data_IF_058463456086
#
_entry.id   IF_058463456086
#
_cell.length_a   1.000
_cell.length_b   1.000
_cell.length_c   1.000
_cell.angle_alpha   90.00
_cell.angle_beta   90.00
_cell.angle_gamma   90.00
#
_symmetry.space_group_name_H-M   'P 1'
#
loop_
_entity.id
_entity.type
_entity.pdbx_description
1 polymer ?
#
# COMPACT_ATOMS: atom_id res chain seq x y z
N UNK A 1 -23.82 -16.31 37.62
CA UNK A 1 -23.73 -16.01 36.15
C UNK A 1 -22.41 -16.89 36.35
N UNK A 2 -22.70 -17.70 35.47
CA UNK A 2 -20.64 -18.95 34.73
C UNK A 2 -21.16 -18.30 33.75
N UNK A 3 -20.07 -17.52 33.32
CA UNK A 3 -18.98 -17.37 32.29
C UNK A 3 -18.62 -18.18 31.30
N UNK A 4 -19.01 -18.57 30.26
CA UNK A 4 -18.79 -19.71 29.68
C UNK A 4 -17.90 -19.25 28.79
N UNK A 5 -16.76 -18.79 28.92
CA UNK A 5 -15.45 -18.57 28.40
C UNK A 5 -14.32 -19.93 28.85
N UNK A 6 -14.00 -20.39 28.18
CA UNK A 6 -13.04 -21.76 28.46
C UNK A 6 -11.48 -21.17 28.20
N UNK A 7 -10.49 -21.70 29.23
CA UNK A 7 -9.45 -20.71 28.87
C UNK A 7 -8.58 -21.19 27.70
N UNK A 8 -9.22 -22.00 26.76
CA UNK A 8 -8.83 -22.39 25.60
C UNK A 8 -9.47 -21.15 24.25
N UNK A 9 -10.34 -20.75 24.27
CA UNK A 9 -10.74 -19.89 23.95
C UNK A 9 -10.42 -18.16 23.94
N UNK A 10 -10.15 -17.75 24.93
CA UNK A 10 -8.91 -16.89 25.43
C UNK A 10 -8.11 -16.77 24.59
N UNK A 11 -7.17 -18.59 24.97
CA UNK A 11 -5.85 -18.28 23.75
C UNK A 11 -5.89 -18.30 22.63
N UNK A 12 -7.05 -18.74 21.59
CA UNK A 12 -7.22 -19.04 20.52
C UNK A 12 -7.30 -17.34 20.05
N UNK A 13 -8.40 -16.56 20.96
CA UNK A 13 -8.46 -15.20 20.76
C UNK A 13 -7.19 -14.22 20.71
N UNK A 14 -6.33 -14.42 21.64
CA UNK A 14 -4.72 -13.42 21.88
C UNK A 14 -3.99 -13.80 20.61
N UNK A 15 -3.81 -15.16 20.09
CA UNK A 15 -2.88 -15.64 18.70
C UNK A 15 -3.43 -15.48 17.73
N UNK A 16 -4.85 -15.28 17.90
CA UNK A 16 -5.37 -14.55 16.16
C UNK A 16 -5.06 -13.03 16.29
N UNK A 17 -5.06 -12.02 17.30
CA UNK A 17 -5.16 -10.57 17.32
C UNK A 17 -3.42 -10.73 17.22
N UNK A 18 -2.81 -11.55 17.98
CA UNK A 18 -1.07 -10.89 17.04
C UNK A 18 -0.89 -11.83 16.20
N UNK A 19 -1.58 -12.59 15.34
CA UNK A 19 -1.24 -13.02 13.71
C UNK A 19 -1.92 -11.92 13.06
N UNK A 20 -3.07 -10.96 13.15
CA UNK A 20 -3.03 -9.79 12.83
C UNK A 20 -2.63 -8.69 12.38
N UNK A 21 -1.96 -8.74 13.89
CA UNK A 21 -0.97 -7.33 13.62
C UNK A 21 0.50 -7.99 13.10
N UNK A 22 1.17 -9.00 12.78
CA UNK A 22 1.97 -9.07 12.32
C UNK A 22 2.09 -9.22 11.04
N UNK A 23 0.56 -9.44 10.41
CA UNK A 23 0.62 -9.56 8.80
C UNK A 23 -0.13 -7.99 8.86
N UNK A 24 -0.27 -7.30 9.56
CA UNK A 24 -0.70 -5.73 9.31
C UNK A 24 0.71 -5.10 8.99
N UNK A 25 1.93 -5.65 9.76
CA UNK A 25 3.20 -5.21 9.59
C UNK A 25 3.83 -5.53 8.01
N UNK A 26 3.34 -6.60 8.06
CA UNK A 26 4.07 -7.36 6.72
C UNK A 26 3.66 -6.31 5.70
N UNK A 27 2.32 -6.18 5.35
CA UNK A 27 1.29 -5.38 4.48
C UNK A 27 2.07 -3.69 4.53
N UNK A 28 2.61 -3.28 5.80
CA UNK A 28 2.75 -1.98 5.84
C UNK A 28 4.61 -2.12 4.98
N UNK A 29 5.06 -2.65 5.67
CA UNK A 29 6.58 -3.25 4.89
C UNK A 29 6.71 -3.06 3.77
N UNK A 30 5.55 -4.10 3.19
CA UNK A 30 5.44 -4.26 1.43
C UNK A 30 4.96 -2.52 0.82
N UNK A 31 4.11 -2.43 1.31
CA UNK A 31 3.83 -0.77 0.98
C UNK A 31 5.37 -0.23 0.83
N UNK A 32 6.02 -0.06 1.80
CA UNK A 32 7.18 0.95 2.28
C UNK A 32 7.93 0.59 0.85
N UNK A 33 8.18 -0.53 0.84
CA UNK A 33 9.48 -1.12 -0.14
C UNK A 33 8.89 -0.59 -1.50
N UNK A 34 7.89 -0.77 -1.69
CA UNK A 34 7.31 -0.07 -3.51
C UNK A 34 6.98 1.31 -3.51
N UNK A 35 6.85 2.17 -2.00
CA UNK A 35 7.11 3.73 -2.37
C UNK A 35 8.81 3.62 -2.42
N UNK A 36 9.50 3.05 -1.60
CA UNK A 36 11.03 3.49 -1.75
C UNK A 36 11.14 2.98 -3.86
N UNK A 37 10.85 2.07 -3.94
CA UNK A 37 10.94 1.60 -5.63
C UNK A 37 10.28 2.59 -6.31
N UNK A 38 9.59 3.25 -5.92
CA UNK A 38 9.21 4.30 -7.03
C UNK A 38 10.02 5.42 -6.70
N UNK A 39 10.19 5.78 -5.44
CA UNK A 39 11.26 6.84 -5.49
C UNK A 39 12.73 6.87 -5.83
N UNK A 40 13.31 5.51 -5.75
CA UNK A 40 14.50 5.43 -6.61
C UNK A 40 14.71 5.44 -8.10
N UNK A 41 13.47 4.88 -8.65
CA UNK A 41 13.21 4.97 -10.18
C UNK A 41 12.77 6.44 -10.21
N UNK A 42 12.22 7.22 -9.74
CA UNK A 42 12.41 8.77 -9.51
C UNK A 42 12.88 9.54 -9.85
N UNK A 43 13.68 8.91 -9.26
CA UNK A 43 15.53 10.15 -9.22
C UNK A 43 16.01 9.49 -9.99
N UNK A 44 16.36 8.27 -10.07
CA UNK A 44 17.15 7.77 -11.54
C UNK A 44 16.51 8.86 -12.82
N UNK A 45 15.05 8.55 -12.84
CA UNK A 45 14.55 9.08 -14.00
C UNK A 45 14.23 10.36 -14.53
N UNK A 46 14.91 11.18 -13.30
CA UNK A 46 14.43 12.41 -12.97
C UNK A 46 15.18 13.50 -14.23
N UNK A 47 16.48 13.20 -14.32
CA UNK A 47 17.32 13.95 -15.28
C UNK A 47 16.78 13.57 -16.62
N UNK A 48 15.92 12.87 -17.04
CA UNK A 48 15.21 12.82 -18.23
C UNK A 48 13.74 13.39 -18.20
N UNK A 49 12.94 13.53 -17.11
CA UNK A 49 11.85 13.46 -17.03
C UNK A 49 11.79 15.12 -16.87
N UNK A 50 12.87 16.10 -16.60
CA UNK A 50 12.86 17.48 -16.61
C UNK A 50 12.31 18.15 -16.81
N UNK A 51 12.88 17.94 -17.94
CA UNK A 51 11.60 19.01 -19.63
C UNK A 51 10.12 18.73 -19.57
N UNK A 52 9.07 17.47 -19.00
CA UNK A 52 8.19 17.60 -19.06
C UNK A 52 7.63 17.55 -17.94
N UNK A 53 8.54 17.76 -16.64
CA UNK A 53 8.18 17.65 -15.27
C UNK A 53 6.94 16.70 -14.94
N UNK A 54 6.63 15.84 -15.85
CA UNK A 54 5.99 14.16 -15.54
C UNK A 54 6.78 13.07 -15.17
N UNK A 55 6.45 11.81 -14.89
CA UNK A 55 7.03 11.31 -14.64
C UNK A 55 5.82 9.78 -14.67
N UNK A 56 5.89 9.06 -15.15
CA UNK A 56 4.80 7.68 -15.42
C UNK A 56 5.74 6.69 -15.17
N UNK A 57 4.19 5.80 -14.13
CA UNK A 57 4.98 4.66 -13.84
C UNK A 57 4.21 3.80 -14.25
N UNK A 58 4.52 2.64 -14.74
CA UNK A 58 3.71 1.33 -14.79
C UNK A 58 3.02 0.84 -13.48
N UNK A 59 1.29 0.47 -13.31
CA UNK A 59 0.94 0.15 -12.54
C UNK A 59 0.84 -1.29 -12.19
N UNK A 60 1.00 -2.44 -13.27
CA UNK A 60 1.16 -3.95 -13.72
C UNK A 60 2.82 -3.99 -13.06
N UNK A 61 3.41 -3.20 -12.61
CA UNK A 61 4.84 -3.42 -12.46
C UNK A 61 4.62 -3.16 -10.83
N UNK A 62 3.93 -2.78 -10.33
CA UNK A 62 3.40 -2.73 -8.85
C UNK A 62 3.04 -3.55 -7.84
N UNK A 63 2.55 -5.21 -8.81
CA UNK A 63 2.07 -6.34 -8.29
C UNK A 63 1.14 -6.21 -7.01
N UNK A 64 0.36 -4.97 -7.28
CA UNK A 64 -0.51 -4.44 -6.45
C UNK A 64 -1.69 -5.77 -5.92
N UNK A 65 -2.08 -6.46 -6.70
CA UNK A 65 -3.16 -7.67 -6.65
C UNK A 65 -2.54 -8.48 -5.68
N UNK A 66 -0.88 -8.53 -5.35
CA UNK A 66 -0.61 -9.31 -4.45
C UNK A 66 0.17 -9.25 -3.36
N UNK A 67 -0.47 -7.75 -3.04
CA UNK A 67 -0.81 -7.11 -1.59
C UNK A 67 -2.01 -7.85 -0.85
N UNK A 68 -2.32 -8.65 0.05
CA UNK A 68 -3.21 -9.36 0.83
C UNK A 68 -3.59 -8.18 1.72
N UNK A 69 -4.76 -7.46 1.52
CA UNK A 69 -5.74 -6.46 2.27
C UNK A 69 -6.15 -7.11 3.73
N UNK A 70 -5.99 -6.26 4.86
CA UNK A 70 -7.00 -7.21 5.78
C UNK A 70 -7.78 -6.39 6.52
N UNK A 71 -8.77 -6.72 7.35
CA UNK A 71 -9.69 -5.97 7.60
C UNK A 71 -9.37 -5.54 9.42
N UNK A 72 -9.76 -5.02 9.88
CA UNK A 72 -9.54 -4.98 11.63
C UNK A 72 -10.33 -6.19 12.32
N UNK A 73 -10.43 -7.11 11.99
CA UNK A 73 -10.53 -8.60 12.77
C UNK A 73 -9.46 -9.77 11.60
N UNK A 74 -8.54 -9.14 10.76
CA UNK A 74 -7.90 -10.04 10.29
C UNK A 74 -8.17 -10.79 9.05
N UNK A 75 -9.40 -10.19 8.32
CA UNK A 75 -9.63 -10.83 6.87
C UNK A 75 -9.29 -10.78 6.03
N UNK A 76 -9.02 -11.10 5.05
CA UNK A 76 -8.35 -10.77 3.88
C UNK A 76 -9.90 -10.22 2.79
N UNK A 77 -9.53 -9.17 3.05
CA UNK A 77 -10.68 -7.87 2.35
C UNK A 77 -9.62 -7.99 0.47
N UNK A 78 -10.46 -8.67 -0.17
CA UNK A 78 -9.32 -7.90 -1.54
C UNK A 78 -10.78 -6.84 -2.17
N UNK A 79 -10.25 -5.77 -1.77
CA UNK A 79 -11.32 -4.44 -2.04
C UNK A 79 -10.54 -3.91 -3.14
N UNK A 80 -10.16 -4.08 -4.72
CA UNK A 80 -9.80 -3.37 -5.79
C UNK A 80 -9.86 -2.01 -5.75
N UNK A 81 -8.81 -1.26 -5.70
CA UNK A 81 -8.33 0.00 -5.80
C UNK A 81 -7.56 0.19 -3.93
N UNK A 82 -8.26 -0.12 -3.32
CA UNK A 82 -8.08 0.19 -2.01
C UNK A 82 -6.76 0.53 -1.55
N UNK A 83 -5.85 -0.63 -1.90
CA UNK A 83 -4.20 -0.26 -1.71
C UNK A 83 -3.97 0.82 -2.40
N UNK A 84 -4.12 0.71 -3.49
CA UNK A 84 -4.10 1.65 -4.61
C UNK A 84 -4.16 3.36 -4.05
N UNK A 85 -5.04 3.64 -3.72
CA UNK A 85 -5.84 5.18 -3.20
C UNK A 85 -4.71 5.14 -1.50
N UNK A 86 -4.39 4.09 -0.48
CA UNK A 86 -2.90 3.98 0.52
C UNK A 86 -1.86 4.20 -0.48
N UNK A 87 -1.62 3.68 -1.31
CA UNK A 87 -0.41 3.78 -1.96
C UNK A 87 -0.33 5.41 -2.55
N UNK A 88 -1.07 5.79 -3.09
CA UNK A 88 -1.01 7.37 -3.35
C UNK A 88 -0.98 8.45 -2.68
N UNK A 89 -1.86 8.12 -1.19
CA UNK A 89 -1.94 8.67 0.23
C UNK A 89 -0.22 9.04 0.66
N UNK A 90 0.08 7.44 0.82
CA UNK A 90 1.60 7.31 0.86
C UNK A 90 3.15 8.05 -0.04
N UNK A 91 2.48 8.12 -1.18
CA UNK A 91 3.36 8.88 -1.98
C UNK A 91 3.30 10.17 -1.85
N UNK A 92 1.77 10.95 -1.48
CA UNK A 92 1.37 12.54 -1.78
C UNK A 92 2.04 12.77 -0.52
N UNK A 93 2.65 12.12 0.98
CA UNK A 93 3.60 12.44 1.91
C UNK A 93 5.01 12.34 1.78
N UNK A 94 5.32 11.66 0.01
CA UNK A 94 6.68 11.82 0.40
C UNK A 94 6.99 12.64 -0.73
N UNK A 95 6.03 13.10 -1.96
CA UNK A 95 6.42 13.92 -3.06
C UNK A 95 5.56 14.99 -2.81
N UNK A 96 6.40 16.38 -1.88
CA UNK A 96 5.81 17.16 -1.44
C UNK A 96 5.54 18.31 -2.59
N UNK A 97 4.24 19.04 -2.72
CA UNK A 97 4.26 19.62 -4.56
C UNK A 97 4.01 19.15 -5.41
N UNK A 98 3.97 18.06 -5.46
CA UNK A 98 3.58 17.29 -6.90
C UNK A 98 2.07 17.06 -6.50
N UNK A 99 1.53 16.87 -8.23
CA UNK A 99 0.10 16.04 -7.94
C UNK A 99 0.62 14.70 -8.46
N UNK A 100 -0.41 13.95 -7.74
CA UNK A 100 -0.12 12.60 -7.84
C UNK A 100 -1.62 11.99 -8.29
N UNK A 101 -1.20 11.57 -9.81
CA UNK A 101 -2.70 10.95 -10.54
C UNK A 101 -2.42 9.76 -10.64
N UNK A 102 -3.90 8.79 -11.17
CA UNK A 102 -3.69 7.94 -12.10
C UNK A 102 -4.50 8.18 -13.42
N UNK A 103 -3.82 7.31 -14.29
CA UNK A 103 -4.91 7.35 -15.94
C UNK A 103 -6.18 6.86 -15.54
N UNK A 104 -6.83 7.25 -16.38
CA UNK A 104 -8.15 7.14 -16.76
C UNK A 104 -7.88 5.66 -16.88
N UNK A 105 -7.10 4.71 -17.47
CA UNK A 105 -7.08 3.41 -17.57
C UNK A 105 -6.58 2.60 -16.97
N UNK A 106 -5.96 3.36 -15.97
CA UNK A 106 -5.66 2.80 -14.61
C UNK A 106 -4.25 1.93 -14.81
N UNK A 107 -3.45 2.67 -15.76
CA UNK A 107 -2.60 1.88 -16.56
C UNK A 107 -1.05 2.37 -16.26
N UNK A 108 -1.26 3.66 -15.75
CA UNK A 108 0.28 4.63 -15.47
C UNK A 108 -0.32 5.39 -13.97
N UNK A 109 0.26 5.21 -12.96
CA UNK A 109 0.72 6.28 -11.89
C UNK A 109 1.51 7.48 -12.15
N UNK A 110 1.02 8.71 -12.15
CA UNK A 110 2.02 9.57 -12.58
C UNK A 110 1.78 10.70 -11.71
N UNK A 111 2.98 10.91 -11.64
CA UNK A 111 3.68 12.39 -10.60
C UNK A 111 4.01 13.91 -11.13
N UNK A 112 3.69 14.36 -11.44
CA UNK A 112 3.56 15.75 -11.77
C UNK A 112 3.79 16.73 -10.89
N UNK A 113 4.99 17.87 -11.20
CA UNK A 113 5.64 18.70 -11.07
C UNK A 113 5.65 19.78 -11.46
N UNK A 114 4.61 20.16 -12.65
CA UNK A 114 4.87 21.33 -12.98
C UNK A 114 4.70 22.88 -12.41
#
# INVERSE_FOLDING_TARGET
>A
MKFPIKREDLKGYELDKANGEIKEKKFQKKLDELVVGICTIFEYMFPACHKEKRFYYHLESLELDSIPLFDEKGFYVNKPGHTLNILISKLKEKFIGCDISVDILKTYLIIDWS
#
